data_IF_134077861820
#
_entry.id   IF_134077861820
#
_cell.length_a   1.000
_cell.length_b   1.000
_cell.length_c   1.000
_cell.angle_alpha   90.00
_cell.angle_beta   90.00
_cell.angle_gamma   90.00
#
_symmetry.space_group_name_H-M   'P 1'
#
loop_
_entity.id
_entity.type
_entity.pdbx_description
1 polymer ?
#
# COMPACT_ATOMS: atom_id res chain seq x y z
N UNK A 1 10.82 2.89 -24.73
CA UNK A 1 9.74 4.07 -24.42
C UNK A 1 9.89 5.14 -23.40
N UNK A 2 9.78 6.27 -23.64
CA UNK A 2 9.79 7.32 -22.40
C UNK A 2 8.27 7.84 -22.27
N UNK A 3 7.22 7.21 -22.91
CA UNK A 3 5.79 7.62 -22.28
C UNK A 3 5.55 6.28 -21.36
N UNK A 4 6.14 5.32 -21.48
CA UNK A 4 5.99 4.32 -20.27
C UNK A 4 6.57 4.34 -19.04
N UNK A 5 6.12 4.21 -17.71
CA UNK A 5 6.88 4.93 -16.46
C UNK A 5 7.01 3.30 -15.32
N UNK A 6 7.19 3.74 -13.98
CA UNK A 6 6.73 3.49 -12.84
C UNK A 6 6.47 3.81 -11.70
N UNK A 7 5.80 3.27 -10.96
CA UNK A 7 5.84 3.64 -9.56
C UNK A 7 5.03 3.00 -8.67
N UNK A 8 6.58 2.48 -7.87
CA UNK A 8 6.74 1.77 -7.07
C UNK A 8 7.11 2.02 -6.07
N UNK A 9 6.24 1.32 -4.55
CA UNK A 9 6.60 1.52 -3.52
C UNK A 9 6.72 0.06 -2.24
N UNK A 10 7.33 0.66 -1.11
CA UNK A 10 7.37 0.36 0.02
C UNK A 10 7.18 0.39 1.47
N UNK A 11 6.50 0.33 2.18
CA UNK A 11 6.00 0.97 3.05
C UNK A 11 7.52 1.44 4.45
N UNK A 12 8.45 0.16 4.18
CA UNK A 12 9.57 -0.31 4.93
C UNK A 12 10.58 -0.59 3.74
N UNK A 13 11.43 0.10 4.02
CA UNK A 13 13.02 -0.42 3.39
C UNK A 13 13.04 -1.18 3.98
N UNK A 14 14.24 -2.41 3.14
CA UNK A 14 14.84 -3.74 3.96
C UNK A 14 15.39 -3.41 5.01
N UNK A 15 14.35 -3.42 6.36
CA UNK A 15 15.23 -3.42 7.40
C UNK A 15 16.11 -4.99 7.53
N UNK A 16 15.89 -5.84 7.35
CA UNK A 16 16.87 -7.19 7.21
C UNK A 16 17.85 -6.79 6.99
N UNK A 17 18.42 -5.98 5.57
CA UNK A 17 19.51 -5.57 4.93
C UNK A 17 20.24 -4.42 5.91
N UNK A 18 19.85 -3.70 6.59
CA UNK A 18 20.39 -2.63 7.56
C UNK A 18 20.85 -3.79 8.25
N UNK A 19 20.00 -4.37 9.21
CA UNK A 19 20.66 -5.12 10.01
C UNK A 19 21.80 -5.86 10.41
N UNK A 20 21.45 -6.65 8.84
CA UNK A 20 22.62 -7.65 8.52
C UNK A 20 23.97 -7.00 8.28
N UNK A 21 23.85 -5.32 7.79
CA UNK A 21 24.93 -4.49 7.43
C UNK A 21 25.76 -3.89 8.40
N UNK A 22 25.03 -3.80 9.35
CA UNK A 22 25.66 -3.48 10.84
C UNK A 22 26.03 -4.79 11.43
N UNK A 23 25.47 -5.79 11.61
CA UNK A 23 26.26 -7.26 12.23
C UNK A 23 27.55 -7.21 11.64
N UNK A 24 27.53 -6.91 10.46
CA UNK A 24 29.06 -7.20 9.60
C UNK A 24 29.72 -5.90 9.59
N UNK A 25 29.29 -4.93 9.85
CA UNK A 25 30.48 -4.27 10.20
C UNK A 25 30.99 -4.15 11.69
N UNK A 26 30.28 -4.09 12.76
CA UNK A 26 30.81 -4.65 13.89
C UNK A 26 31.49 -6.03 13.60
N UNK A 27 30.87 -6.85 13.21
CA UNK A 27 32.25 -7.94 13.69
C UNK A 27 33.40 -7.79 12.66
N UNK A 28 33.35 -7.54 11.54
CA UNK A 28 34.52 -7.85 9.96
C UNK A 28 35.03 -6.45 9.67
N UNK A 29 34.39 -5.12 10.09
CA UNK A 29 34.06 -3.97 9.32
C UNK A 29 33.66 -3.86 8.43
N UNK A 30 33.29 -2.53 7.77
CA UNK A 30 32.16 -1.86 6.60
C UNK A 30 32.67 -2.45 5.46
N UNK A 31 34.18 -2.60 5.21
CA UNK A 31 34.35 -3.48 3.68
C UNK A 31 33.70 -4.92 3.24
N UNK A 32 33.35 -5.63 4.58
CA UNK A 32 33.33 -6.94 4.34
C UNK A 32 31.19 -6.67 4.36
N UNK A 33 30.66 -5.58 3.89
CA UNK A 33 29.32 -5.42 3.94
C UNK A 33 28.82 -6.20 2.30
N UNK A 34 29.97 -5.59 1.56
CA UNK A 34 29.42 -6.16 0.08
C UNK A 34 28.46 -4.56 -1.04
N UNK A 35 29.01 -4.59 -2.04
CA UNK A 35 28.61 -3.38 -2.76
C UNK A 35 26.74 -3.27 -2.72
N UNK A 36 25.89 -4.62 -2.51
CA UNK A 36 24.87 -4.73 -2.95
C UNK A 36 24.01 -3.94 -1.22
N UNK A 37 24.60 -3.72 -0.69
CA UNK A 37 23.55 -3.28 0.36
C UNK A 37 22.83 -1.94 0.54
N UNK A 38 23.18 -1.05 -0.64
CA UNK A 38 22.83 0.34 -0.98
C UNK A 38 21.27 -0.44 -1.64
N UNK A 39 21.89 -1.01 -2.74
CA UNK A 39 20.22 -0.98 -3.74
C UNK A 39 19.51 -2.29 -3.20
N UNK A 40 19.74 -2.90 -2.03
CA UNK A 40 19.07 -3.09 -1.81
C UNK A 40 18.10 -2.96 -0.36
N UNK A 41 18.65 -1.85 0.05
CA UNK A 41 17.83 -0.95 1.69
C UNK A 41 17.20 -0.09 1.00
N UNK A 42 17.64 0.61 -0.30
CA UNK A 42 17.14 1.67 -0.42
C UNK A 42 15.69 1.70 -0.65
N UNK A 43 15.10 3.18 -0.41
CA UNK A 43 13.37 2.68 -0.64
C UNK A 43 12.54 2.88 -2.23
N UNK A 44 13.48 3.27 -2.96
CA UNK A 44 13.30 3.24 -4.59
C UNK A 44 13.55 1.63 -5.41
N UNK A 45 14.35 1.01 -4.33
CA UNK A 45 14.67 -0.41 -4.27
C UNK A 45 13.75 -1.15 -5.69
N UNK A 46 12.70 -1.16 -5.38
CA UNK A 46 11.41 -1.80 -6.30
C UNK A 46 11.44 -1.71 -7.45
N UNK A 47 10.94 0.02 -8.16
CA UNK A 47 11.20 0.78 -8.88
C UNK A 47 12.31 0.79 -9.73
N UNK A 48 13.61 0.66 -9.09
CA UNK A 48 14.98 1.00 -9.47
C UNK A 48 14.97 -0.52 -10.27
N UNK A 49 14.77 -1.24 -9.46
CA UNK A 49 15.22 -2.88 -9.89
C UNK A 49 14.12 -3.22 -11.34
N UNK A 50 13.07 -2.88 -11.01
CA UNK A 50 11.88 -3.16 -12.18
C UNK A 50 11.99 -2.53 -13.09
N UNK A 51 12.40 -1.25 -13.32
CA UNK A 51 12.79 0.00 -14.27
C UNK A 51 14.00 -0.55 -15.12
N UNK A 52 14.84 -1.08 -14.65
CA UNK A 52 16.26 -1.68 -15.25
C UNK A 52 15.89 -2.89 -15.78
N UNK A 53 15.05 -3.99 -15.02
CA UNK A 53 14.88 -5.30 -15.87
C UNK A 53 14.44 -4.71 -17.20
N UNK A 54 12.83 -3.88 -17.12
CA UNK A 54 11.82 -4.09 -17.87
C UNK A 54 12.20 -2.88 -19.37
N UNK A 55 13.78 -2.21 -18.95
CA UNK A 55 14.30 -1.13 -19.57
C UNK A 55 13.18 0.24 -19.67
N UNK A 56 12.25 0.51 -18.22
CA UNK A 56 11.25 1.46 -18.23
C UNK A 56 12.16 2.87 -18.90
N UNK A 57 11.78 3.76 -19.36
CA UNK A 57 12.36 5.09 -19.50
C UNK A 57 11.52 6.21 -19.57
N UNK A 58 10.60 6.21 -19.06
CA UNK A 58 9.56 7.50 -17.94
C UNK A 58 9.86 7.58 -17.03
N UNK A 59 8.82 7.73 -16.32
CA UNK A 59 9.50 8.31 -14.70
C UNK A 59 9.11 7.23 -13.82
N UNK A 60 10.25 7.43 -12.76
CA UNK A 60 10.55 6.06 -12.37
C UNK A 60 11.16 6.77 -10.82
N UNK A 61 9.76 6.22 -9.87
CA UNK A 61 10.45 6.56 -8.87
C UNK A 61 9.24 6.18 -7.59
N UNK A 62 9.82 5.72 -6.53
CA UNK A 62 8.60 5.08 -5.16
C UNK A 62 8.62 6.38 -4.43
N UNK A 63 7.00 5.57 -3.69
CA UNK A 63 6.59 6.54 -2.74
C UNK A 63 6.69 5.84 -2.07
N UNK A 64 6.79 6.32 -0.36
CA UNK A 64 6.67 5.68 1.11
C UNK A 64 5.46 6.09 2.00
N UNK A 65 4.38 5.51 1.87
CA UNK A 65 3.16 6.12 2.96
C UNK A 65 2.67 4.72 4.04
N UNK A 66 4.26 4.09 4.10
CA UNK A 66 3.45 3.16 5.27
C UNK A 66 2.13 1.88 4.87
N UNK A 67 1.23 1.74 4.91
CA UNK A 67 0.04 1.10 4.54
C UNK A 67 -0.02 1.36 3.48
N UNK A 68 -0.98 2.74 3.27
CA UNK A 68 -0.97 3.51 2.10
C UNK A 68 -0.48 3.71 1.06
N UNK A 69 0.85 3.10 0.81
CA UNK A 69 2.18 3.05 -0.42
C UNK A 69 1.54 2.78 -1.71
N UNK A 70 1.08 1.54 -1.94
CA UNK A 70 0.99 0.89 -2.82
C UNK A 70 -0.53 1.83 -3.43
N UNK A 71 -2.14 1.94 -2.71
CA UNK A 71 -2.78 3.34 -3.04
C UNK A 71 -1.96 4.90 -3.82
N UNK A 72 -1.36 5.47 -2.75
CA UNK A 72 -0.28 6.48 -3.22
C UNK A 72 0.37 6.19 -4.85
N UNK A 73 1.12 5.26 -4.58
CA UNK A 73 1.66 5.05 -6.21
C UNK A 73 0.79 4.67 -7.35
N UNK A 74 -0.56 4.16 -7.25
CA UNK A 74 -1.19 4.23 -8.10
C UNK A 74 -2.08 5.19 -8.53
N UNK A 75 -2.64 5.37 -7.18
CA UNK A 75 -3.03 7.57 -7.71
C UNK A 75 -2.14 8.18 -8.03
N UNK A 76 -1.22 8.13 -7.61
CA UNK A 76 -0.26 9.12 -8.53
C UNK A 76 0.10 8.84 -10.19
N UNK A 77 0.11 7.87 -10.49
CA UNK A 77 -0.03 7.11 -11.62
C UNK A 77 -0.92 7.46 -12.49
N UNK A 78 -2.20 7.74 -12.00
CA UNK A 78 -3.74 7.63 -12.46
C UNK A 78 -3.72 9.54 -13.24
N UNK A 79 -2.85 9.77 -11.64
CA UNK A 79 -3.05 11.92 -11.88
C UNK A 79 -2.00 12.01 -13.22
N UNK A 80 -0.60 11.10 -12.83
CA UNK A 80 0.26 11.36 -14.01
C UNK A 80 -0.39 11.34 -15.77
N UNK A 81 -1.28 9.85 -15.79
CA UNK A 81 -1.54 9.91 -16.86
C UNK A 81 -2.86 10.96 -17.18
N UNK A 82 -3.68 11.43 -16.41
CA UNK A 82 -4.74 12.14 -16.72
C UNK A 82 -4.34 13.54 -16.93
N UNK A 83 -3.01 14.17 -16.58
CA UNK A 83 -2.36 15.41 -17.07
C UNK A 83 -1.44 14.69 -17.82
N UNK A 84 -1.76 13.75 -18.69
CA UNK A 84 -0.80 13.80 -20.24
C UNK A 84 0.61 13.13 -20.34
N UNK A 85 1.53 13.05 -18.78
CA UNK A 85 2.87 13.07 -18.79
C UNK A 85 3.33 11.51 -19.31
N UNK A 86 2.07 10.46 -19.17
CA UNK A 86 2.83 9.24 -19.46
C UNK A 86 1.57 8.64 -20.19
N UNK A 87 1.86 7.58 -20.92
CA UNK A 87 0.63 6.66 -21.01
C UNK A 87 0.45 5.36 -20.83
N UNK A 88 1.21 4.76 -20.37
CA UNK A 88 1.29 3.46 -19.58
C UNK A 88 2.42 3.64 -18.00
N UNK A 89 1.54 3.26 -17.04
CA UNK A 89 2.71 3.20 -15.68
C UNK A 89 2.07 1.82 -15.14
N UNK A 90 2.97 1.13 -14.71
CA UNK A 90 3.40 -0.18 -13.57
C UNK A 90 3.25 0.80 -12.52
N UNK A 91 1.85 0.14 -11.56
CA UNK A 91 2.34 1.37 -10.07
C UNK A 91 1.56 -0.16 -9.21
N UNK A 92 2.06 0.22 -7.92
CA UNK A 92 1.49 -0.69 -6.90
C UNK A 92 2.42 -0.84 -5.82
N UNK A 93 2.84 -1.85 -5.17
CA UNK A 93 3.63 -1.50 -4.01
C UNK A 93 4.30 -3.64 -3.63
N UNK A 94 5.03 -3.44 -3.18
CA UNK A 94 5.65 -4.53 -2.36
C UNK A 94 6.31 -4.61 -0.76
N UNK A 95 6.08 -5.42 -0.02
CA UNK A 95 6.57 -5.76 1.09
C UNK A 95 7.37 -6.53 1.89
N UNK A 96 8.61 -6.52 2.58
CA UNK A 96 9.62 -7.43 3.05
C UNK A 96 8.46 -8.42 3.91
N UNK A 97 9.02 -9.75 4.19
CA UNK A 97 8.44 -10.05 5.62
C UNK A 97 9.81 -10.73 5.97
N UNK A 98 9.99 -9.82 7.07
CA UNK A 98 11.33 -10.38 7.77
C UNK A 98 11.12 -9.87 8.96
N UNK A 99 11.79 -11.09 10.37
CA UNK A 99 11.61 -10.40 11.99
C UNK A 99 11.70 -8.80 12.52
N UNK A 100 13.29 -8.38 11.66
CA UNK A 100 13.70 -6.98 11.57
C UNK A 100 12.25 -5.68 11.82
N UNK A 101 11.63 -6.26 10.99
CA UNK A 101 10.66 -5.11 10.70
C UNK A 101 9.41 -5.79 11.55
N UNK A 102 9.09 -6.81 12.23
CA UNK A 102 8.23 -7.95 12.69
C UNK A 102 8.46 -7.18 14.12
N UNK A 103 9.25 -7.20 14.53
CA UNK A 103 9.69 -6.91 15.67
C UNK A 103 9.36 -5.08 16.66
N UNK A 104 9.49 -4.74 15.71
CA UNK A 104 8.51 -3.16 15.06
C UNK A 104 7.28 -2.97 15.73
N UNK A 105 6.52 -3.70 14.91
CA UNK A 105 5.12 -3.77 15.35
C UNK A 105 4.57 -4.53 16.53
N UNK A 106 5.77 -5.72 16.64
CA UNK A 106 5.10 -6.21 18.22
C UNK A 106 5.81 -5.63 19.15
N UNK A 107 6.71 -4.61 19.22
CA UNK A 107 7.43 -3.91 20.37
C UNK A 107 5.89 -2.87 20.76
N UNK A 108 5.23 -2.15 19.64
CA UNK A 108 4.53 -1.47 19.58
C UNK A 108 2.55 -1.97 20.41
N UNK A 109 2.82 -3.30 20.51
CA UNK A 109 1.56 -4.18 20.18
C UNK A 109 0.91 -4.30 20.11
N UNK A 110 0.78 -4.56 18.55
CA UNK A 110 -0.15 -3.67 17.02
C UNK A 110 -0.35 -5.35 16.57
N UNK A 111 0.60 -6.41 17.01
CA UNK A 111 0.25 -8.03 16.26
C UNK A 111 -0.26 -8.71 17.12
N UNK A 112 -1.22 -9.59 16.22
CA UNK A 112 -2.15 -10.48 17.29
C UNK A 112 -0.98 -11.34 18.14
N UNK A 113 -1.34 -12.19 19.36
CA UNK A 113 -0.77 -12.95 20.19
C UNK A 113 -1.11 -13.94 20.57
N UNK A 114 -2.65 -13.96 20.71
CA UNK A 114 -3.67 -14.84 21.20
C UNK A 114 -3.64 -16.16 20.37
N UNK A 115 -3.21 -16.03 19.34
CA UNK A 115 -3.86 -16.81 18.35
C UNK A 115 -2.75 -17.96 17.97
N UNK A 116 -1.37 -17.54 18.49
CA UNK A 116 -0.44 -18.47 17.92
C UNK A 116 -0.29 -19.84 17.57
N UNK A 117 -1.56 -20.37 18.35
CA UNK A 117 -1.66 -21.99 18.55
C UNK A 117 -2.42 -22.21 17.26
N UNK A 118 -3.36 -21.19 17.09
CA UNK A 118 -4.05 -21.58 15.99
C UNK A 118 -4.11 -20.42 14.66
N UNK A 119 -3.35 -20.13 14.21
CA UNK A 119 -2.16 -18.57 13.38
C UNK A 119 -3.31 -18.74 12.16
N UNK A 120 -4.26 -19.30 11.49
CA UNK A 120 -5.14 -19.86 10.55
C UNK A 120 -6.57 -18.46 10.69
N UNK A 121 -6.49 -18.58 12.15
CA UNK A 121 -7.80 -17.80 12.68
C UNK A 121 -7.55 -16.29 13.31
N UNK A 122 -5.84 -16.15 13.10
CA UNK A 122 -5.20 -15.15 14.21
C UNK A 122 -5.95 -13.41 13.09
N UNK A 123 -5.80 -13.43 11.92
CA UNK A 123 -6.34 -11.86 11.16
C UNK A 123 -8.31 -12.49 11.27
N UNK A 124 -9.19 -12.11 11.99
CA UNK A 124 -10.12 -11.40 12.03
C UNK A 124 -11.20 -10.02 12.25
N UNK A 125 -10.35 -9.31 11.00
CA UNK A 125 -11.38 -7.72 11.10
C UNK A 125 -12.55 -7.69 11.48
N UNK A 126 -12.73 -6.92 12.52
CA UNK A 126 -14.13 -6.64 12.88
C UNK A 126 -15.07 -7.57 13.91
N UNK A 127 -14.11 -8.77 14.22
CA UNK A 127 -14.17 -9.68 15.07
C UNK A 127 -14.48 -8.88 16.42
N UNK A 128 -15.20 -9.41 17.31
CA UNK A 128 -14.98 -9.14 19.04
C UNK A 128 -13.79 -9.39 19.71
N UNK A 129 -13.47 -10.32 19.03
CA UNK A 129 -12.37 -10.99 20.01
C UNK A 129 -11.13 -11.43 19.27
N UNK A 130 -10.79 -9.87 17.94
CA UNK A 130 -9.73 -9.62 17.61
C UNK A 130 -8.52 -9.22 18.13
N UNK A 131 -7.77 -9.09 18.15
CA UNK A 131 -6.49 -9.10 18.99
C UNK A 131 -5.19 -7.97 18.38
N UNK A 132 -4.93 -7.59 17.16
CA UNK A 132 -3.84 -7.38 16.25
C UNK A 132 -4.28 -7.52 14.99
N UNK A 133 -2.97 -7.53 14.20
CA UNK A 133 -2.67 -7.60 12.76
C UNK A 133 -1.88 -8.73 13.02
N UNK A 134 -1.75 -9.77 11.73
CA UNK A 134 -0.97 -10.70 10.78
C UNK A 134 0.05 -10.18 10.01
N UNK A 135 1.52 -10.02 9.86
CA UNK A 135 2.13 -9.21 9.25
C UNK A 135 2.01 -10.44 7.99
N UNK A 136 2.80 -9.88 6.69
CA UNK A 136 2.91 -10.50 5.63
C UNK A 136 3.69 -9.99 4.75
N UNK A 137 4.43 -10.64 3.81
CA UNK A 137 4.75 -10.22 2.70
C UNK A 137 4.77 -10.35 1.19
N UNK A 138 4.90 -9.67 0.19
CA UNK A 138 4.04 -9.54 -0.74
C UNK A 138 4.19 -8.66 -1.93
N UNK A 139 3.84 -8.43 -3.05
CA UNK A 139 3.69 -7.63 -3.77
C UNK A 139 2.13 -7.54 -4.87
N UNK A 140 1.95 -6.28 -5.47
CA UNK A 140 1.07 -6.34 -6.78
C UNK A 140 1.34 -5.11 -7.53
N UNK A 141 1.03 -5.42 -8.53
CA UNK A 141 1.12 -4.52 -9.29
C UNK A 141 -0.14 -4.46 -10.51
N UNK A 142 -0.07 -3.45 -10.70
CA UNK A 142 -1.65 -2.64 -11.46
C UNK A 142 -0.46 -2.15 -12.87
N UNK A 143 -1.36 -2.21 -14.01
CA UNK A 143 -0.50 -1.74 -15.45
C UNK A 143 -1.83 -0.91 -15.71
N UNK A 144 -1.49 1.13 -15.54
CA UNK A 144 -2.53 1.77 -15.47
C UNK A 144 -2.21 2.20 -16.98
N UNK A 145 -2.90 2.76 -18.13
CA UNK A 145 -2.91 3.09 -19.31
C UNK A 145 -4.03 3.78 -19.69
N UNK A 146 -4.11 5.06 -20.13
CA UNK A 146 -4.36 6.17 -21.43
C UNK A 146 -5.85 5.45 -21.69
N UNK A 147 -6.59 5.30 -21.94
CA UNK A 147 -7.87 4.78 -22.39
C UNK A 147 -7.87 4.50 -23.90
N UNK A 148 -7.50 5.53 -24.54
CA UNK A 148 -7.61 5.49 -25.83
C UNK A 148 -6.27 4.92 -26.58
N UNK A 149 -5.31 4.98 -26.09
CA UNK A 149 -4.08 4.19 -26.18
C UNK A 149 -4.39 2.52 -26.15
N UNK A 150 -5.09 2.60 -24.70
CA UNK A 150 -5.56 0.94 -24.78
C UNK A 150 -6.47 0.25 -25.70
N UNK A 151 -7.59 0.89 -26.04
CA UNK A 151 -8.07 0.93 -26.79
C UNK A 151 -7.88 1.05 -28.45
N UNK A 152 -6.98 1.53 -28.85
CA UNK A 152 -6.13 1.69 -30.17
C UNK A 152 -5.35 0.48 -30.23
N UNK A 153 -4.67 -0.33 -29.27
CA UNK A 153 -3.55 -1.55 -29.60
C UNK A 153 -4.38 -2.36 -29.18
N UNK A 154 -5.98 -2.61 -28.65
CA UNK A 154 -6.82 -3.74 -28.51
C UNK A 154 -6.89 -4.15 -27.23
N UNK A 155 -6.21 -3.49 -26.23
CA UNK A 155 -5.97 -4.11 -24.95
C UNK A 155 -6.96 -4.43 -24.20
N UNK A 156 -6.96 -5.53 -23.43
CA UNK A 156 -8.17 -5.76 -22.60
C UNK A 156 -8.26 -5.32 -21.21
N UNK A 157 -9.35 -4.18 -21.38
CA UNK A 157 -9.68 -3.78 -20.23
C UNK A 157 -10.56 -4.34 -18.93
N UNK A 158 -10.14 -4.18 -17.64
CA UNK A 158 -10.45 -4.84 -17.21
C UNK A 158 -11.33 -3.82 -15.77
N UNK A 159 -11.06 -2.91 -15.77
CA UNK A 159 -11.77 -1.75 -15.39
C UNK A 159 -11.05 -0.37 -15.17
N UNK A 160 -11.91 0.81 -14.86
CA UNK A 160 -11.27 1.96 -15.02
C UNK A 160 -11.09 2.55 -14.01
N UNK A 161 -10.02 3.35 -13.57
CA UNK A 161 -9.56 4.04 -12.74
C UNK A 161 -10.74 5.54 -12.67
N UNK A 162 -11.92 5.80 -11.58
CA UNK A 162 -12.87 6.45 -12.01
C UNK A 162 -12.43 7.87 -10.51
N UNK A 163 -11.60 7.68 -9.33
CA UNK A 163 -11.68 8.58 -8.56
C UNK A 163 -10.25 7.73 -7.62
N UNK A 164 -9.50 8.91 -7.12
CA UNK A 164 -8.87 9.31 -5.77
C UNK A 164 -8.52 10.02 -5.15
N UNK A 165 -8.33 9.85 -3.80
CA UNK A 165 -8.34 10.56 -2.68
C UNK A 165 -7.17 9.92 -1.86
N UNK A 166 -6.49 11.24 -1.66
CA UNK A 166 -5.23 10.52 -0.17
C UNK A 166 -5.31 12.02 0.53
N UNK A 167 -5.19 12.45 1.96
CA UNK A 167 -5.57 13.31 3.07
C UNK A 167 -4.71 12.77 4.09
N UNK A 168 -4.31 14.02 4.76
CA UNK A 168 -3.80 13.49 6.24
C UNK A 168 -4.92 13.72 7.28
N UNK A 169 -4.43 13.07 8.14
CA UNK A 169 -5.00 12.86 9.30
C UNK A 169 -5.04 14.31 10.49
N UNK A 170 -4.27 14.00 10.15
CA UNK A 170 -3.89 15.50 11.46
C UNK A 170 -4.15 15.33 12.58
N UNK A 171 -4.14 14.07 13.20
CA UNK A 171 -4.23 14.21 14.68
C UNK A 171 -3.69 13.31 15.61
N UNK A 172 -3.32 11.84 15.05
CA UNK A 172 -1.95 11.65 15.93
C UNK A 172 -1.18 11.25 14.81
N UNK A 173 0.15 9.98 14.99
CA UNK A 173 1.15 9.68 14.26
C UNK A 173 0.41 8.31 14.02
N UNK A 174 -0.05 7.46 15.00
CA UNK A 174 -0.36 5.77 14.76
C UNK A 174 -1.62 5.90 15.46
N UNK A 175 -2.72 6.31 16.30
CA UNK A 175 -3.87 6.47 16.31
C UNK A 175 -5.07 7.14 15.27
N UNK A 176 -5.16 6.45 14.39
CA UNK A 176 -6.32 7.51 13.47
C UNK A 176 -7.57 7.91 14.19
N UNK A 177 -8.27 9.32 13.98
CA UNK A 177 -8.90 9.70 14.32
C UNK A 177 -10.81 9.23 13.68
N UNK A 178 -10.39 8.56 12.56
CA UNK A 178 -11.33 8.58 11.33
C UNK A 178 -11.85 9.43 10.60
N UNK A 179 -11.44 10.54 11.07
CA UNK A 179 -12.11 11.76 9.88
C UNK A 179 -11.03 12.09 8.87
N UNK A 180 -9.55 11.42 9.01
CA UNK A 180 -9.01 11.45 7.49
C UNK A 180 -9.45 10.46 6.69
N UNK A 181 -9.99 9.80 6.94
CA UNK A 181 -10.15 8.39 5.69
C UNK A 181 -11.72 8.78 5.40
N UNK A 182 -12.74 9.84 6.59
CA UNK A 182 -13.77 10.38 5.88
C UNK A 182 -13.57 11.37 4.53
N UNK A 183 -12.57 12.38 4.57
CA UNK A 183 -12.04 12.95 3.86
C UNK A 183 -11.23 12.14 2.86
N UNK A 184 -10.73 11.23 2.91
CA UNK A 184 -10.06 10.46 1.50
C UNK A 184 -11.55 10.01 1.41
N UNK A 185 -12.21 9.11 1.25
CA UNK A 185 -13.65 8.50 1.24
C UNK A 185 -14.00 9.52 0.38
N UNK A 186 -14.13 10.69 0.71
CA UNK A 186 -15.25 11.63 -0.16
C UNK A 186 -14.79 12.46 -0.92
N UNK A 187 -13.15 12.31 -0.66
CA UNK A 187 -12.06 12.69 -1.97
C UNK A 187 -12.28 12.22 -3.25
N UNK A 188 -12.36 10.67 -2.66
CA UNK A 188 -12.11 10.17 -3.93
C UNK A 188 -13.55 9.56 -4.77
N UNK A 189 -14.66 9.48 -3.75
CA UNK A 189 -15.86 9.67 -4.64
C UNK A 189 -16.77 11.13 -5.43
N UNK A 190 -15.16 12.28 -5.36
CA UNK A 190 -15.77 13.39 -6.05
C UNK A 190 -16.03 13.37 -7.40
N UNK A 191 -15.51 12.33 -8.05
CA UNK A 191 -15.26 11.82 -9.66
C UNK A 191 -16.38 10.97 -9.88
N UNK A 192 -16.73 10.44 -9.12
CA UNK A 192 -17.42 8.80 -9.05
C UNK A 192 -18.89 9.41 -9.26
N UNK A 193 -19.54 8.91 -10.63
CA UNK A 193 -21.19 9.21 -11.20
C UNK A 193 -21.50 8.05 -11.21
N UNK A 194 -21.43 6.39 -10.30
CA UNK A 194 -22.57 5.47 -9.68
C UNK A 194 -22.33 5.14 -8.72
N UNK A 195 -23.18 4.64 -8.43
CA UNK A 195 -22.97 3.62 -6.94
C UNK A 195 -22.04 3.05 -6.34
N UNK A 196 -22.09 2.87 -5.22
CA UNK A 196 -20.14 2.21 -5.10
C UNK A 196 -21.27 0.60 -4.17
N UNK A 197 -20.64 -0.27 -4.92
CA UNK A 197 -21.07 -1.73 -4.66
C UNK A 197 -20.81 -2.76 -4.12
N UNK A 198 -18.93 -1.87 -3.45
CA UNK A 198 -18.51 -2.85 -2.13
C UNK A 198 -17.40 -2.08 -2.10
N UNK A 199 -16.99 -2.25 -0.90
CA UNK A 199 -15.77 -2.06 -0.01
C UNK A 199 -14.81 -2.53 0.46
N UNK A 200 -13.49 -2.75 -0.06
CA UNK A 200 -12.22 -3.22 0.90
C UNK A 200 -11.64 -2.74 1.37
N UNK A 201 -11.65 -2.75 2.69
CA UNK A 201 -11.69 -1.75 3.59
C UNK A 201 -10.15 -1.90 3.98
N UNK A 202 -9.27 -1.17 4.70
CA UNK A 202 -7.60 -1.78 5.64
C UNK A 202 -7.99 -2.55 6.34
N UNK A 203 -9.23 -2.74 7.23
CA UNK A 203 -8.88 -3.97 8.10
C UNK A 203 -8.06 -4.48 8.76
N UNK A 204 -7.58 -3.86 9.09
CA UNK A 204 -6.28 -4.35 10.41
C UNK A 204 -6.53 -5.35 11.21
N UNK A 205 -7.61 -5.69 11.47
CA UNK A 205 -7.92 -6.31 12.72
C UNK A 205 -7.16 -6.22 14.22
N UNK A 206 -7.24 -4.92 14.42
CA UNK A 206 -6.71 -4.29 15.14
C UNK A 206 -8.06 -3.45 16.23
N UNK A 207 -7.66 -3.55 17.38
CA UNK A 207 -8.69 -3.10 18.38
C UNK A 207 -8.79 -1.52 18.04
N UNK A 208 -7.92 -0.75 18.12
CA UNK A 208 -7.79 0.86 17.82
C UNK A 208 -7.81 0.89 16.85
N UNK A 209 -7.79 0.49 15.48
CA UNK A 209 -8.29 0.74 13.55
C UNK A 209 -9.15 0.11 13.08
N UNK A 210 -10.03 -0.77 13.65
CA UNK A 210 -11.34 -1.24 12.93
C UNK A 210 -12.75 -0.51 13.41
N UNK A 211 -12.64 -0.25 14.46
CA UNK A 211 -13.73 0.83 14.72
C UNK A 211 -13.42 2.02 13.88
N UNK A 212 -12.70 3.32 14.12
CA UNK A 212 -12.52 4.44 13.54
C UNK A 212 -12.85 4.70 11.69
N UNK A 213 -12.15 2.74 11.32
CA UNK A 213 -12.78 2.79 9.76
C UNK A 213 -13.78 2.49 9.17
N UNK A 214 -14.84 1.78 10.18
CA UNK A 214 -16.09 1.03 9.86
C UNK A 214 -17.11 2.20 10.30
N UNK A 215 -16.93 3.20 11.26
CA UNK A 215 -17.56 4.27 11.77
C UNK A 215 -17.37 5.57 10.62
N UNK A 216 -16.14 5.71 10.12
CA UNK A 216 -15.97 6.56 8.83
C UNK A 216 -16.58 6.20 7.57
N UNK A 217 -16.41 4.57 7.27
CA UNK A 217 -17.37 4.03 5.63
C UNK A 217 -19.07 4.46 6.54
N UNK A 218 -19.56 4.08 7.28
CA UNK A 218 -20.74 4.98 7.60
C UNK A 218 -21.11 6.26 7.28
N UNK A 219 -20.15 6.99 8.21
CA UNK A 219 -19.94 8.57 7.60
C UNK A 219 -20.72 8.50 5.89
N UNK A 220 -19.92 8.20 5.37
CA UNK A 220 -19.47 8.24 4.10
C UNK A 220 -21.01 7.74 3.26
N UNK A 221 -20.84 6.31 3.31
CA UNK A 221 -22.46 5.23 2.73
C UNK A 221 -23.11 4.97 3.20
N UNK A 222 -23.22 5.69 4.49
CA UNK A 222 -24.72 5.02 5.01
C UNK A 222 -24.49 3.70 6.10
N UNK A 223 -25.99 3.56 6.74
CA UNK A 223 -26.10 2.31 7.60
C UNK A 223 -26.98 1.25 7.02
N UNK A 224 -26.90 0.11 7.57
CA UNK A 224 -27.90 -1.31 6.79
C UNK A 224 -27.85 -0.98 5.50
N UNK A 225 -29.00 -1.59 5.14
CA UNK A 225 -28.65 -1.74 3.49
C UNK A 225 -28.59 -0.70 2.71
N UNK A 226 -28.15 0.75 3.25
CA UNK A 226 -27.81 1.34 2.57
C UNK A 226 -25.84 1.29 2.12
N UNK A 227 -25.44 1.12 2.91
CA UNK A 227 -24.26 1.11 3.55
C UNK A 227 -23.55 0.04 2.26
N UNK A 228 -22.65 -0.61 1.34
CA UNK A 228 -21.97 -1.55 0.39
C UNK A 228 -21.57 -2.38 1.31
N UNK A 229 -21.68 -3.23 0.47
CA UNK A 229 -20.87 -5.19 1.24
C UNK A 229 -19.68 -4.80 1.82
N UNK A 230 -18.92 -4.70 2.38
CA UNK A 230 -17.73 -4.80 3.21
C UNK A 230 -16.95 -6.03 3.10
N UNK A 231 -15.46 -6.55 2.81
CA UNK A 231 -14.81 -7.46 2.97
C UNK A 231 -13.35 -7.54 2.80
N UNK A 232 -12.95 -7.59 3.88
CA UNK A 232 -11.65 -7.39 4.01
C UNK A 232 -10.85 -9.06 3.63
N UNK A 233 -10.02 -8.73 2.38
CA UNK A 233 -8.99 -9.86 2.16
C UNK A 233 -7.39 -9.61 2.23
#
# INVERSE_FOLDING_TARGET
>A
DVRTGIIMGSGGPSARTIVEAADITRAKGPKRVGPFAVPKAMSSTASATLATWFKIKGVNYSISSACATSNHCIGNAYETIQIGKQDVIFAGGCEELDWSLSVLFDAMGAMSSKYNDTPATASRPYDISRDGFVIAGGAGVVVLEELEHAKARGARIYAEVVGYGATSDGYDMVAPSGEGAERCMRMAMSTVKTPIDYINPHATSTPAGDPPEIEAIRKVFGTGDKCPPISAT
#
